data_IF_454132560279
#
_entry.id   IF_454132560279
#
_cell.length_a   1.000
_cell.length_b   1.000
_cell.length_c   1.000
_cell.angle_alpha   90.00
_cell.angle_beta   90.00
_cell.angle_gamma   90.00
#
_symmetry.space_group_name_H-M   'P 1'
#
loop_
_entity.id
_entity.type
_entity.pdbx_description
1 polymer ?
#
# COMPACT_ATOMS: atom_id res chain seq x y z
N UNK A 1 -60.23 25.82 -33.67
CA UNK A 1 -60.07 26.72 -32.37
C UNK A 1 -59.45 26.31 -31.60
N UNK A 2 -57.92 25.91 -31.08
CA UNK A 2 -56.89 25.38 -30.35
C UNK A 2 -57.57 25.82 -28.94
N UNK A 3 -57.94 25.28 -28.27
CA UNK A 3 -58.20 25.38 -26.78
C UNK A 3 -56.60 24.98 -26.07
N UNK A 4 -55.80 26.57 -25.62
CA UNK A 4 -54.85 26.47 -25.15
C UNK A 4 -54.88 25.88 -23.45
N UNK A 5 -54.66 24.75 -23.24
CA UNK A 5 -54.82 24.21 -21.86
C UNK A 5 -53.83 25.20 -21.19
N UNK A 6 -54.24 25.85 -19.88
CA UNK A 6 -52.99 26.82 -18.92
C UNK A 6 -52.19 26.05 -18.34
N UNK A 7 -50.99 26.77 -18.70
CA UNK A 7 -49.66 25.97 -18.07
C UNK A 7 -49.59 25.93 -16.30
N UNK A 8 -50.33 26.41 -15.44
CA UNK A 8 -50.36 26.59 -14.47
C UNK A 8 -51.20 25.45 -13.58
N UNK A 9 -51.69 24.83 -14.06
CA UNK A 9 -52.63 23.30 -13.55
C UNK A 9 -51.54 22.47 -13.32
N UNK A 10 -50.74 22.01 -14.26
CA UNK A 10 -49.99 20.84 -14.56
C UNK A 10 -48.10 21.97 -13.53
N UNK A 11 -48.18 22.75 -13.76
CA UNK A 11 -46.82 22.95 -13.29
C UNK A 11 -47.30 22.65 -11.15
N UNK A 12 -48.54 23.10 -10.98
CA UNK A 12 -49.29 22.84 -9.76
C UNK A 12 -49.64 21.49 -9.20
N UNK A 13 -49.85 20.55 -10.48
CA UNK A 13 -49.41 18.88 -9.85
C UNK A 13 -47.87 18.70 -9.86
N UNK A 14 -46.88 19.07 -10.19
CA UNK A 14 -46.01 18.85 -10.55
C UNK A 14 -45.13 19.18 -9.04
N UNK A 15 -45.69 20.41 -8.72
CA UNK A 15 -45.23 21.12 -6.93
C UNK A 15 -45.37 20.00 -6.12
N UNK A 16 -47.10 19.60 -6.21
CA UNK A 16 -47.36 18.72 -5.41
C UNK A 16 -46.68 17.63 -5.19
N UNK A 17 -46.56 16.82 -6.57
CA UNK A 17 -45.47 15.61 -6.09
C UNK A 17 -44.51 15.89 -5.68
N UNK A 18 -43.78 16.90 -5.71
CA UNK A 18 -42.15 17.28 -5.79
C UNK A 18 -42.51 17.21 -4.02
N UNK A 19 -43.34 18.06 -3.68
CA UNK A 19 -43.43 18.51 -1.50
C UNK A 19 -43.44 16.45 -1.51
N UNK A 20 -44.95 15.86 -1.93
CA UNK A 20 -44.87 14.56 -1.97
C UNK A 20 -43.98 13.71 -1.03
N UNK A 21 -42.89 14.09 -2.26
CA UNK A 21 -41.91 13.18 -2.73
C UNK A 21 -40.77 13.76 -1.40
N UNK A 22 -40.37 14.75 -1.31
CA UNK A 22 -39.84 15.47 -0.18
C UNK A 22 -40.16 14.67 1.15
N UNK A 23 -41.65 15.10 1.45
CA UNK A 23 -42.25 14.67 3.09
C UNK A 23 -42.18 12.70 2.95
N UNK A 24 -41.76 12.27 2.24
CA UNK A 24 -41.30 10.66 1.79
C UNK A 24 -40.01 10.81 2.25
N UNK A 25 -38.91 11.51 1.54
CA UNK A 25 -37.87 11.74 2.05
C UNK A 25 -37.24 11.98 3.11
N UNK A 26 -38.11 13.15 3.68
CA UNK A 26 -37.65 13.47 5.37
C UNK A 26 -38.07 12.11 6.21
N UNK A 27 -39.21 11.80 5.82
CA UNK A 27 -39.80 10.22 6.67
C UNK A 27 -38.72 9.35 6.61
N UNK A 28 -38.28 9.19 5.26
CA UNK A 28 -36.80 8.30 5.50
C UNK A 28 -35.88 8.43 5.89
N UNK A 29 -35.29 9.98 6.03
CA UNK A 29 -33.76 10.28 6.75
C UNK A 29 -34.02 10.14 8.15
N UNK A 30 -35.57 10.43 8.72
CA UNK A 30 -36.03 10.63 9.77
C UNK A 30 -35.74 8.99 10.50
N UNK A 31 -36.18 7.96 10.20
CA UNK A 31 -36.01 6.64 10.28
C UNK A 31 -34.59 6.41 10.41
N UNK A 32 -33.61 6.90 8.77
CA UNK A 32 -32.83 6.40 9.02
C UNK A 32 -31.50 6.58 9.98
N UNK A 33 -32.25 8.20 10.55
CA UNK A 33 -30.87 8.65 11.60
C UNK A 33 -31.59 7.83 12.94
N UNK A 34 -32.85 7.66 13.44
CA UNK A 34 -33.17 7.17 14.57
C UNK A 34 -32.65 5.73 14.71
N UNK A 35 -32.23 4.81 13.86
CA UNK A 35 -32.17 3.94 13.41
C UNK A 35 -30.44 3.86 13.75
N UNK A 36 -29.64 4.69 13.02
CA UNK A 36 -28.13 4.94 13.30
C UNK A 36 -28.04 5.70 14.81
N UNK A 37 -29.14 6.21 15.19
CA UNK A 37 -28.91 6.19 16.80
C UNK A 37 -29.20 5.54 18.07
N UNK A 38 -29.99 4.37 17.76
CA UNK A 38 -30.18 3.33 18.45
C UNK A 38 -29.20 2.24 17.94
N UNK A 39 -28.65 2.03 16.93
CA UNK A 39 -27.83 1.20 16.68
C UNK A 39 -25.87 1.55 17.46
N UNK A 40 -25.68 3.06 17.51
CA UNK A 40 -24.79 3.63 18.28
C UNK A 40 -25.04 3.38 19.57
N UNK A 41 -26.27 3.85 20.50
CA UNK A 41 -26.49 3.17 21.57
C UNK A 41 -26.09 2.12 22.05
N UNK A 42 -26.61 1.01 20.78
CA UNK A 42 -26.67 -0.36 21.43
C UNK A 42 -24.68 -0.55 21.18
N UNK A 43 -24.20 0.33 20.45
CA UNK A 43 -22.39 -0.34 20.63
C UNK A 43 -22.05 0.50 21.67
N UNK A 44 -22.77 1.81 22.19
CA UNK A 44 -21.95 2.34 23.46
C UNK A 44 -22.05 1.25 24.50
N UNK A 45 -23.49 0.71 24.62
CA UNK A 45 -24.17 -0.02 25.69
C UNK A 45 -22.97 -1.58 25.91
N UNK A 46 -22.65 -2.17 24.82
CA UNK A 46 -21.45 -3.27 24.75
C UNK A 46 -20.31 -2.75 24.63
N UNK A 47 -19.64 -1.42 24.55
CA UNK A 47 -18.36 -0.98 25.21
C UNK A 47 -18.05 -1.02 26.58
N UNK A 48 -19.32 -0.28 27.17
CA UNK A 48 -19.75 0.02 28.51
C UNK A 48 -19.69 -1.30 29.17
N UNK A 49 -20.16 -2.54 28.72
CA UNK A 49 -20.18 -3.94 29.48
C UNK A 49 -18.65 -4.29 29.36
N UNK A 50 -18.04 -3.94 27.91
CA UNK A 50 -16.46 -4.92 28.13
C UNK A 50 -16.38 -3.77 29.57
N UNK A 51 -15.78 -2.33 29.60
CA UNK A 51 -15.06 -1.86 30.29
C UNK A 51 -15.62 -2.34 31.59
N UNK A 52 -16.77 -2.31 32.06
CA UNK A 52 -17.45 -3.18 33.10
C UNK A 52 -17.35 -4.43 33.84
N UNK A 53 -16.67 -5.34 32.97
CA UNK A 53 -16.36 -6.67 33.34
C UNK A 53 -15.05 -7.08 33.55
N UNK A 54 -14.45 -5.24 33.88
CA UNK A 54 -13.10 -5.97 34.03
C UNK A 54 -11.93 -5.58 32.88
N UNK A 55 -12.15 -4.17 32.11
CA UNK A 55 -10.51 -4.39 31.65
C UNK A 55 -9.40 -3.90 32.80
N UNK A 56 -9.01 -5.66 32.87
CA UNK A 56 -7.93 -5.83 33.47
C UNK A 56 -6.61 -5.31 32.03
N UNK A 57 -6.06 -3.68 32.19
CA UNK A 57 -4.96 -3.96 31.44
C UNK A 57 -4.04 -5.30 31.07
N UNK A 58 -3.81 -6.13 30.11
CA UNK A 58 -3.38 -7.28 30.30
C UNK A 58 -1.82 -6.56 31.04
N UNK A 59 -1.03 -7.16 31.70
CA UNK A 59 0.20 -6.86 31.87
C UNK A 59 1.31 -6.27 30.89
N UNK A 60 1.27 -4.82 31.82
CA UNK A 60 2.30 -4.14 30.65
C UNK A 60 3.09 -4.69 30.97
N UNK A 61 4.14 -5.38 29.69
CA UNK A 61 5.21 -6.25 29.79
C UNK A 61 5.73 -5.45 31.08
N UNK A 62 6.26 -6.28 31.78
CA UNK A 62 7.22 -5.80 32.86
C UNK A 62 8.30 -5.98 32.14
N UNK A 63 9.20 -4.82 31.82
CA UNK A 63 10.19 -4.81 31.63
C UNK A 63 10.95 -5.18 32.41
N UNK A 64 11.36 -6.32 32.05
CA UNK A 64 12.28 -7.46 32.93
C UNK A 64 13.85 -7.01 32.38
N UNK A 65 14.42 -6.45 32.25
CA UNK A 65 15.79 -6.22 31.84
C UNK A 65 16.54 -7.09 31.54
N UNK A 66 16.32 -7.95 32.68
CA UNK A 66 17.00 -9.29 32.63
C UNK A 66 16.64 -10.36 32.04
N UNK A 67 15.41 -10.47 31.31
CA UNK A 67 14.46 -11.16 30.34
C UNK A 67 14.90 -11.04 28.76
N UNK A 68 14.89 -9.19 28.45
CA UNK A 68 15.08 -8.93 27.36
C UNK A 68 16.61 -8.74 26.89
N UNK A 69 17.69 -9.00 27.59
CA UNK A 69 19.00 -9.01 27.46
C UNK A 69 19.49 -10.50 27.60
N UNK A 70 19.13 -11.36 28.12
CA UNK A 70 19.14 -12.60 27.90
C UNK A 70 18.54 -12.95 26.46
N UNK A 71 17.44 -12.60 26.08
CA UNK A 71 16.89 -12.71 24.14
C UNK A 71 17.87 -12.20 23.64
N UNK A 72 18.17 -11.33 23.81
CA UNK A 72 19.44 -10.74 22.66
C UNK A 72 20.55 -11.33 22.73
N UNK A 73 21.03 -11.41 24.40
CA UNK A 73 22.32 -12.80 24.09
C UNK A 73 21.87 -14.37 23.55
N UNK A 74 20.90 -14.80 23.60
CA UNK A 74 20.38 -15.89 22.35
C UNK A 74 20.36 -15.66 21.10
N UNK A 75 20.20 -14.41 20.33
CA UNK A 75 19.80 -13.87 19.32
C UNK A 75 18.51 -13.64 18.51
N UNK A 76 17.78 -13.45 19.97
CA UNK A 76 16.51 -13.33 19.56
C UNK A 76 15.81 -11.34 19.81
N UNK A 77 16.01 -11.21 17.91
CA UNK A 77 16.07 -9.86 18.14
C UNK A 77 14.53 -9.36 17.75
N UNK A 78 13.65 -9.52 18.31
CA UNK A 78 12.22 -8.90 18.17
C UNK A 78 12.54 -7.13 18.11
N UNK A 79 11.80 -6.66 16.78
CA UNK A 79 12.19 -5.56 15.86
C UNK A 79 10.53 -4.69 16.08
N UNK A 80 10.31 -3.56 16.17
CA UNK A 80 9.03 -2.40 16.27
C UNK A 80 9.50 -1.95 14.56
N UNK A 81 8.49 -1.74 13.94
CA UNK A 81 8.38 -0.72 12.93
C UNK A 81 8.38 0.11 13.16
N UNK A 82 9.25 0.95 12.70
CA UNK A 82 9.55 2.48 13.23
C UNK A 82 8.46 3.57 11.97
N UNK A 83 8.24 2.80 10.92
CA UNK A 83 7.21 2.84 9.79
C UNK A 83 6.80 3.19 8.64
N UNK A 84 6.07 3.01 7.74
CA UNK A 84 5.89 2.18 6.67
C UNK A 84 5.99 3.31 5.49
N UNK A 85 6.81 2.25 4.36
CA UNK A 85 7.42 3.09 3.40
C UNK A 85 5.97 2.74 1.79
N UNK A 86 5.59 3.54 1.11
CA UNK A 86 4.77 3.74 0.10
C UNK A 86 5.63 4.06 -1.28
N UNK A 87 5.49 3.48 -2.15
CA UNK A 87 5.96 3.30 -3.18
C UNK A 87 5.22 3.30 -4.84
N UNK A 88 5.65 4.23 -5.98
CA UNK A 88 4.88 3.81 -7.54
C UNK A 88 4.84 1.79 -7.18
N UNK A 89 5.36 1.07 -6.74
CA UNK A 89 5.28 -0.56 -6.87
C UNK A 89 4.15 -1.02 -5.98
N UNK A 90 2.94 -1.53 -6.40
CA UNK A 90 2.05 -1.76 -5.07
C UNK A 90 2.84 -3.24 -5.34
N UNK A 91 2.93 -3.83 -6.18
CA UNK A 91 3.12 -5.22 -6.19
C UNK A 91 4.76 -5.87 -6.60
N UNK A 92 4.79 -7.05 -5.98
CA UNK A 92 6.21 -7.73 -6.63
C UNK A 92 6.24 -7.45 -7.70
N UNK A 93 5.43 -8.09 -8.78
CA UNK A 93 5.24 -8.34 -10.24
C UNK A 93 5.60 -6.49 -10.17
N UNK A 94 6.61 -6.49 -11.78
CA UNK A 94 7.14 -4.93 -12.37
C UNK A 94 7.83 -4.36 -11.23
N UNK A 95 8.61 -4.77 -9.47
CA UNK A 95 9.27 -3.91 -8.95
C UNK A 95 10.75 -3.97 -9.24
N UNK A 96 10.75 -3.44 -9.61
CA UNK A 96 12.74 -3.57 -10.44
C UNK A 96 13.36 -4.35 -8.83
N UNK A 97 14.24 -5.25 -9.87
CA UNK A 97 14.82 -6.05 -8.86
C UNK A 97 16.49 -5.25 -8.28
N UNK A 98 16.61 -3.65 -8.60
CA UNK A 98 17.78 -3.18 -8.03
C UNK A 98 17.01 -1.33 -8.37
N UNK A 99 17.83 -0.67 -7.59
CA UNK A 99 17.19 0.64 -7.04
C UNK A 99 17.97 1.70 -8.44
N UNK A 100 18.79 1.07 -8.66
CA UNK A 100 18.99 2.46 -10.60
C UNK A 100 17.95 1.94 -11.05
N UNK A 101 17.31 1.59 -11.57
CA UNK A 101 16.24 1.33 -12.60
C UNK A 101 15.48 2.53 -13.10
N UNK A 102 14.65 2.62 -11.85
CA UNK A 102 13.31 3.78 -12.41
C UNK A 102 13.61 4.80 -10.93
N UNK A 103 15.10 5.52 -11.67
CA UNK A 103 15.71 6.66 -10.57
C UNK A 103 14.69 8.03 -10.11
N UNK A 104 13.34 8.28 -11.23
CA UNK A 104 12.69 9.26 -11.14
C UNK A 104 11.58 9.03 -10.14
N UNK A 105 11.89 7.52 -9.59
CA UNK A 105 10.21 6.89 -9.02
C UNK A 105 10.95 7.71 -7.49
N UNK A 106 9.50 8.13 -6.77
CA UNK A 106 9.42 8.82 -5.30
C UNK A 106 9.14 7.81 -4.57
N UNK A 107 9.22 7.89 -3.01
CA UNK A 107 8.22 6.72 -1.96
C UNK A 107 8.30 7.83 -1.13
N UNK A 108 6.89 7.54 0.12
CA UNK A 108 6.79 8.20 0.89
C UNK A 108 6.95 7.32 1.76
N UNK A 109 7.60 8.05 3.27
CA UNK A 109 8.00 7.19 4.74
C UNK A 109 7.21 7.73 5.20
N UNK A 110 6.08 6.99 6.08
CA UNK A 110 5.27 7.46 7.30
C UNK A 110 5.63 6.85 8.73
N UNK A 111 6.38 7.80 9.23
CA UNK A 111 6.74 6.97 10.46
C UNK A 111 5.63 7.03 11.34
N UNK A 112 5.35 6.08 12.57
CA UNK A 112 4.43 5.80 13.36
C UNK A 112 4.38 6.43 14.54
N UNK A 113 3.64 7.33 14.69
CA UNK A 113 3.24 8.03 16.11
C UNK A 113 2.94 7.04 17.47
N UNK A 114 2.44 5.63 17.02
CA UNK A 114 2.73 4.80 18.31
C UNK A 114 4.24 4.61 18.47
N UNK A 115 5.28 5.05 18.06
CA UNK A 115 6.76 4.38 18.11
C UNK A 115 7.49 5.73 18.95
N UNK A 116 6.87 6.76 18.44
CA UNK A 116 7.68 8.06 19.39
C UNK A 116 6.43 8.99 19.13
N UNK A 117 6.52 9.36 20.81
CA UNK A 117 5.73 10.50 21.34
C UNK A 117 5.78 11.76 20.07
N UNK A 118 6.71 11.85 19.94
CA UNK A 118 7.18 13.33 19.13
C UNK A 118 8.05 12.93 17.63
N UNK A 119 7.52 12.17 16.77
CA UNK A 119 8.09 11.63 15.68
C UNK A 119 8.52 12.84 14.80
N UNK A 120 8.70 14.10 14.32
CA UNK A 120 9.43 14.84 14.32
C UNK A 120 10.57 15.58 15.03
N UNK A 121 10.55 15.29 16.19
CA UNK A 121 12.04 15.33 16.84
C UNK A 121 13.02 14.26 16.55
N UNK A 122 12.66 13.00 15.70
CA UNK A 122 13.43 11.80 15.41
C UNK A 122 13.89 12.14 13.99
N UNK A 123 13.37 13.42 13.24
CA UNK A 123 13.80 13.44 12.00
C UNK A 123 15.14 15.26 11.94
N UNK A 124 14.73 15.47 13.89
CA UNK A 124 15.82 16.55 13.71
C UNK A 124 17.08 16.83 12.97
N UNK A 125 17.43 17.60 11.91
CA UNK A 125 18.63 17.40 11.35
C UNK A 125 19.20 16.24 10.13
N UNK A 126 18.11 16.09 10.08
CA UNK A 126 18.08 15.03 8.64
C UNK A 126 17.72 15.81 7.29
N UNK A 127 17.55 16.98 7.72
CA UNK A 127 17.44 18.05 6.07
C UNK A 127 19.12 17.87 5.68
N UNK A 128 20.29 18.31 6.56
CA UNK A 128 21.55 18.44 6.68
C UNK A 128 21.85 17.61 5.88
N UNK A 129 21.26 16.04 5.49
CA UNK A 129 21.66 15.26 4.93
C UNK A 129 21.16 14.97 3.31
N UNK A 130 21.81 14.72 2.11
CA UNK A 130 21.70 14.71 0.55
C UNK A 130 20.94 12.70 0.90
N UNK A 131 21.41 11.92 1.46
CA UNK A 131 20.89 10.65 1.36
C UNK A 131 20.80 9.93 3.19
N UNK A 132 19.77 9.08 2.82
CA UNK A 132 19.52 8.24 3.55
C UNK A 132 19.56 6.83 3.38
N UNK A 133 20.11 5.73 4.62
CA UNK A 133 20.49 4.13 4.71
C UNK A 133 18.97 3.99 4.84
N UNK A 134 18.26 3.44 4.63
CA UNK A 134 16.71 2.55 4.97
C UNK A 134 17.20 0.94 4.59
N UNK A 135 16.91 0.91 6.28
CA UNK A 135 16.41 -0.77 6.46
C UNK A 135 15.38 -0.93 6.62
N UNK A 136 15.40 -2.17 5.39
CA UNK A 136 13.61 -2.09 5.22
C UNK A 136 13.14 -3.82 5.44
N UNK A 137 11.85 -4.48 5.94
CA UNK A 137 11.23 -5.45 6.06
C UNK A 137 10.92 -6.19 4.69
N UNK A 138 11.16 -7.67 4.19
CA UNK A 138 11.08 -7.57 3.26
C UNK A 138 9.33 -8.87 3.84
N UNK A 139 8.44 -8.26 4.26
CA UNK A 139 7.02 -8.57 5.10
C UNK A 139 6.26 -9.79 4.25
N UNK A 140 6.57 -9.86 3.26
CA UNK A 140 6.23 -10.88 2.34
C UNK A 140 6.62 -12.10 2.04
N UNK A 141 8.20 -11.80 2.78
CA UNK A 141 8.95 -13.46 2.64
C UNK A 141 8.61 -14.04 3.82
N UNK A 142 7.23 -14.35 3.99
CA UNK A 142 7.30 -15.76 4.94
C UNK A 142 7.36 -17.22 4.97
N UNK A 143 9.06 -17.41 5.28
CA UNK A 143 9.68 -18.65 4.78
C UNK A 143 9.20 -19.61 6.23
N UNK A 144 8.45 -20.74 5.82
CA UNK A 144 8.92 -22.18 7.02
C UNK A 144 10.40 -22.95 6.85
N UNK A 145 11.08 -22.38 6.07
CA UNK A 145 12.35 -22.98 5.91
C UNK A 145 13.11 -21.92 4.75
N UNK A 146 14.88 -22.19 5.67
CA UNK A 146 15.74 -21.36 3.96
C UNK A 146 16.54 -22.18 3.85
N UNK A 147 16.74 -21.75 2.85
CA UNK A 147 18.01 -22.15 1.89
C UNK A 147 18.84 -21.97 1.74
N UNK A 148 19.93 -22.63 2.12
CA UNK A 148 21.47 -22.05 1.59
C UNK A 148 21.49 -22.01 0.40
N UNK A 149 21.78 -22.32 -0.73
CA UNK A 149 21.67 -21.80 -2.05
C UNK A 149 20.49 -21.21 -2.57
N UNK A 150 20.89 -20.20 -3.19
CA UNK A 150 19.64 -19.22 -4.42
C UNK A 150 19.98 -19.25 -5.80
N UNK A 151 19.06 -18.92 -6.45
CA UNK A 151 19.29 -19.05 -8.36
C UNK A 151 18.93 -17.84 -8.40
N UNK A 152 19.86 -16.77 -8.44
CA UNK A 152 19.80 -15.35 -8.86
C UNK A 152 19.32 -14.99 -10.48
N UNK A 153 18.66 -13.67 -10.76
CA UNK A 153 18.27 -14.15 -12.41
C UNK A 153 19.05 -14.01 -13.22
N UNK A 154 20.21 -12.87 -12.72
CA UNK A 154 21.70 -12.53 -13.74
C UNK A 154 22.78 -13.56 -13.79
N UNK A 155 22.40 -14.92 -13.00
CA UNK A 155 23.15 -15.96 -12.87
C UNK A 155 23.01 -16.88 -14.38
N UNK A 156 21.90 -17.00 -14.82
CA UNK A 156 21.76 -18.24 -15.98
C UNK A 156 21.14 -19.32 -15.54
N UNK A 157 20.26 -19.92 -14.34
CA UNK A 157 20.10 -20.97 -13.91
C UNK A 157 21.06 -21.24 -12.84
N UNK A 158 22.78 -20.72 -12.58
CA UNK A 158 23.60 -21.56 -11.73
C UNK A 158 23.06 -20.99 -10.02
N UNK A 159 23.34 -21.91 -8.76
CA UNK A 159 23.27 -21.78 -7.74
C UNK A 159 24.28 -21.19 -6.83
N UNK A 160 23.92 -20.49 -6.15
CA UNK A 160 25.17 -19.80 -5.29
C UNK A 160 24.61 -19.64 -4.27
N UNK A 161 25.58 -19.46 -2.89
CA UNK A 161 25.00 -19.15 -1.40
C UNK A 161 24.30 -17.82 -1.55
N UNK A 162 23.49 -18.10 -0.72
CA UNK A 162 22.68 -16.74 -0.23
C UNK A 162 23.41 -15.14 0.18
N UNK A 163 24.59 -15.71 0.89
CA UNK A 163 25.37 -14.69 1.20
C UNK A 163 25.65 -14.03 0.58
N UNK A 164 26.10 -14.70 -0.72
CA UNK A 164 26.76 -13.88 -1.95
C UNK A 164 25.67 -13.12 -2.95
N UNK A 165 24.63 -13.22 -2.29
CA UNK A 165 23.70 -12.51 -2.77
C UNK A 165 23.06 -11.47 -2.27
N UNK A 166 21.70 -10.47 -2.93
CA UNK A 166 21.30 -9.62 -1.90
C UNK A 166 19.55 -10.50 -2.51
N UNK A 167 19.18 -11.38 -2.05
CA UNK A 167 18.18 -12.90 -2.13
C UNK A 167 17.44 -11.78 -1.37
N UNK A 168 16.32 -11.32 -1.49
CA UNK A 168 15.50 -10.95 -0.30
C UNK A 168 14.98 -12.61 0.94
N UNK A 169 15.02 -13.51 0.15
CA UNK A 169 14.42 -15.00 0.79
C UNK A 169 15.81 -15.34 1.55
N UNK A 170 15.95 -15.08 2.97
CA UNK A 170 17.20 -14.83 3.94
C UNK A 170 17.05 -15.21 5.18
N UNK A 171 17.55 -15.90 6.25
CA UNK A 171 16.81 -15.76 8.19
C UNK A 171 16.21 -14.43 8.15
N UNK A 172 16.75 -13.18 7.75
CA UNK A 172 16.49 -12.21 8.42
C UNK A 172 16.27 -11.32 7.32
N UNK A 173 14.96 -11.52 7.06
CA UNK A 173 14.70 -10.37 5.50
C UNK A 173 14.87 -9.12 5.40
N UNK A 174 15.71 -8.46 5.56
CA UNK A 174 16.13 -7.42 5.78
C UNK A 174 16.50 -6.86 4.05
N UNK A 175 16.07 -6.06 4.24
CA UNK A 175 16.72 -5.23 2.62
C UNK A 175 17.65 -3.54 2.88
N UNK A 176 18.13 -3.46 2.12
CA UNK A 176 19.07 -1.57 2.26
C UNK A 176 19.34 -1.33 1.06
N UNK A 177 18.62 0.16 1.61
CA UNK A 177 18.69 0.89 0.10
C UNK A 177 19.31 2.35 0.74
N UNK A 178 19.82 2.66 -0.53
CA UNK A 178 20.37 3.98 -0.77
C UNK A 178 19.34 5.19 -1.08
N UNK A 179 18.38 6.09 -0.13
CA UNK A 179 17.35 6.75 -0.78
C UNK A 179 18.07 7.95 -0.70
N UNK A 180 17.92 9.64 -1.81
CA UNK A 180 17.45 10.47 -2.00
C UNK A 180 16.75 11.14 -0.80
N UNK A 181 17.10 12.10 -0.22
CA UNK A 181 16.24 13.07 0.30
C UNK A 181 15.16 14.02 -0.18
N UNK A 182 14.04 14.22 -0.12
CA UNK A 182 13.28 15.13 -1.03
C UNK A 182 12.31 15.97 -0.29
N UNK A 183 12.16 17.14 -0.17
CA UNK A 183 11.43 18.07 0.77
C UNK A 183 10.21 16.91 0.09
N UNK A 184 9.07 17.30 1.49
CA UNK A 184 7.53 17.20 1.03
C UNK A 184 7.01 17.69 0.35
N UNK A 185 7.31 17.52 -1.26
CA UNK A 185 6.09 18.48 -2.05
C UNK A 185 4.57 18.27 -1.94
N UNK A 186 3.66 19.14 -1.47
CA UNK A 186 2.93 19.34 -1.34
C UNK A 186 1.67 19.57 -2.42
N UNK A 187 1.76 18.45 -3.18
CA UNK A 187 0.95 18.11 -4.65
C UNK A 187 -0.40 18.70 -4.54
N UNK A 188 -0.39 19.90 -5.18
CA UNK A 188 -1.79 20.12 -5.24
C UNK A 188 -2.31 19.45 -6.62
N UNK A 189 -3.03 18.37 -6.37
CA UNK A 189 -3.64 17.34 -6.97
C UNK A 189 -2.18 17.06 -8.07
N UNK A 190 -2.57 15.31 -8.22
CA UNK A 190 -2.63 14.79 -9.66
C UNK A 190 -3.05 13.36 -9.82
N UNK A 191 -3.24 12.90 -11.25
CA UNK A 191 -3.38 11.65 -11.44
C UNK A 191 -2.54 10.45 -11.06
N UNK A 192 -1.12 11.44 -10.46
CA UNK A 192 -0.05 9.86 -10.17
C UNK A 192 0.16 10.10 -9.01
N UNK A 193 0.64 9.38 -7.86
CA UNK A 193 0.90 9.63 -6.70
C UNK A 193 2.66 10.05 -6.50
N UNK A 194 3.37 9.23 -6.91
CA UNK A 194 4.70 8.98 -6.59
C UNK A 194 5.45 9.60 -7.90
N UNK A 195 4.98 9.40 -8.79
CA UNK A 195 5.83 10.26 -10.35
C UNK A 195 5.48 11.58 -11.10
N UNK A 196 6.49 12.68 -11.25
CA UNK A 196 6.19 13.88 -11.25
C UNK A 196 5.03 13.95 -12.45
N UNK A 197 5.14 13.36 -13.35
CA UNK A 197 4.26 13.24 -14.43
C UNK A 197 4.14 12.19 -15.51
N UNK A 198 3.71 12.50 -16.71
CA UNK A 198 3.52 11.37 -17.82
C UNK A 198 4.57 10.95 -18.54
N UNK A 199 5.81 12.07 -18.19
CA UNK A 199 7.53 11.64 -18.90
C UNK A 199 8.16 10.71 -18.00
N UNK A 200 7.74 10.78 -16.67
CA UNK A 200 8.71 10.58 -15.86
C UNK A 200 7.77 8.78 -15.94
N UNK A 201 6.93 8.51 -15.68
CA UNK A 201 6.41 7.70 -15.96
C UNK A 201 6.58 6.93 -17.28
N UNK A 202 7.05 7.17 -18.43
CA UNK A 202 7.03 6.47 -19.49
C UNK A 202 8.55 6.16 -19.64
N UNK A 203 9.22 7.03 -19.11
CA UNK A 203 10.86 6.44 -18.58
C UNK A 203 10.85 5.92 -17.61
N UNK A 204 10.03 5.91 -16.71
CA UNK A 204 10.18 4.36 -15.87
C UNK A 204 9.68 3.20 -16.47
N UNK A 205 8.98 3.13 -17.37
CA UNK A 205 8.10 2.09 -17.91
C UNK A 205 8.99 1.22 -19.43
N UNK A 206 10.07 2.75 -19.70
CA UNK A 206 11.08 2.09 -20.55
C UNK A 206 12.35 1.26 -19.86
N UNK A 207 12.29 1.57 -18.80
CA UNK A 207 13.56 1.41 -17.90
C UNK A 207 13.34 0.21 -17.35
N UNK A 208 12.25 0.16 -16.75
CA UNK A 208 11.71 -1.64 -16.25
C UNK A 208 11.25 -2.29 -17.20
N UNK A 209 10.65 -1.90 -18.70
CA UNK A 209 10.69 -3.15 -19.61
C UNK A 209 12.09 -3.51 -20.01
N UNK A 210 13.41 -2.05 -20.50
CA UNK A 210 14.46 -2.82 -20.67
C UNK A 210 15.45 -3.61 -19.93
N UNK A 211 15.02 -3.38 -18.50
CA UNK A 211 15.50 -4.19 -17.21
C UNK A 211 15.10 -5.58 -17.45
N UNK A 212 13.88 -6.04 -18.33
CA UNK A 212 13.42 -7.06 -18.38
C UNK A 212 12.53 -7.60 -16.64
N UNK A 213 11.44 -7.14 -16.20
CA UNK A 213 11.12 -7.53 -14.67
C UNK A 213 10.61 -8.74 -14.70
N UNK A 214 10.28 -9.96 -16.07
CA UNK A 214 10.21 -11.08 -15.84
C UNK A 214 10.87 -11.70 -14.91
N UNK A 215 10.37 -13.21 -14.70
CA UNK A 215 11.56 -14.17 -14.15
C UNK A 215 11.97 -14.60 -14.70
N UNK A 216 12.90 -15.52 -14.34
CA UNK A 216 13.45 -16.45 -15.14
C UNK A 216 13.10 -17.47 -15.63
N UNK A 217 11.95 -18.26 -14.58
CA UNK A 217 10.99 -19.11 -14.88
C UNK A 217 10.12 -18.82 -16.20
N UNK A 218 9.91 -17.42 -16.27
CA UNK A 218 8.44 -16.84 -17.51
C UNK A 218 9.28 -16.64 -18.44
N UNK A 219 10.69 -16.53 -18.28
CA UNK A 219 11.48 -16.57 -19.55
C UNK A 219 11.15 -17.80 -20.65
N UNK A 220 11.73 -18.53 -19.60
CA UNK A 220 12.24 -20.27 -20.02
C UNK A 220 11.06 -21.03 -20.19
N UNK A 221 10.35 -21.01 -19.57
CA UNK A 221 9.20 -22.01 -19.26
C UNK A 221 7.54 -21.48 -19.95
N UNK A 222 7.31 -20.14 -19.98
CA UNK A 222 6.13 -19.87 -20.24
C UNK A 222 6.04 -19.43 -21.62
N UNK A 223 4.92 -19.86 -22.72
CA UNK A 223 4.80 -19.76 -23.82
C UNK A 223 4.01 -18.33 -24.24
N UNK A 224 3.40 -17.89 -23.11
CA UNK A 224 2.64 -16.46 -22.96
C UNK A 224 3.73 -15.64 -22.90
N UNK A 225 3.70 -14.69 -23.72
CA UNK A 225 4.85 -13.52 -23.97
C UNK A 225 3.76 -11.94 -23.61
N UNK A 226 2.83 -12.38 -23.04
CA UNK A 226 2.29 -11.12 -22.32
C UNK A 226 2.95 -11.21 -21.05
N UNK A 227 2.70 -9.39 -20.03
CA UNK A 227 3.42 -9.10 -18.78
C UNK A 227 2.78 -8.15 -18.58
N UNK A 228 2.12 -7.71 -17.12
CA UNK A 228 1.50 -7.04 -16.32
C UNK A 228 2.22 -7.12 -15.54
N UNK A 229 2.09 -5.85 -14.89
CA UNK A 229 2.21 -5.22 -13.84
C UNK A 229 1.71 -3.21 -13.49
N UNK A 230 1.73 -3.21 -12.42
CA UNK A 230 1.10 -2.14 -12.02
C UNK A 230 2.34 -0.90 -11.65
N UNK A 231 2.17 0.55 -11.85
CA UNK A 231 3.42 1.23 -11.68
C UNK A 231 2.51 2.47 -11.28
N UNK A 232 3.13 3.18 -10.36
CA UNK A 232 1.92 4.16 -9.48
C UNK A 232 -0.12 4.33 -9.50
N UNK A 233 -0.40 4.36 -10.51
CA UNK A 233 -1.67 4.63 -10.68
C UNK A 233 -1.72 3.89 -11.70
N UNK A 234 -1.36 2.99 -12.20
CA UNK A 234 -1.37 2.84 -13.48
C UNK A 234 -1.08 1.56 -13.92
N UNK A 235 -1.81 0.62 -14.74
CA UNK A 235 -2.34 -1.11 -15.18
C UNK A 235 -1.35 -0.91 -16.15
N UNK A 236 -0.05 -0.93 -16.74
CA UNK A 236 0.58 -1.67 -17.95
C UNK A 236 0.34 -3.28 -18.13
N UNK A 237 -0.14 -3.18 -19.26
CA UNK A 237 -0.12 -4.67 -20.63
C UNK A 237 1.29 -4.22 -21.59
N UNK A 238 1.81 -5.34 -21.16
CA UNK A 238 3.00 -5.09 -22.66
C UNK A 238 3.42 -6.69 -22.69
N UNK A 239 3.85 -6.72 -24.45
CA UNK A 239 3.97 -7.75 -25.25
C UNK A 239 5.86 -8.27 -25.06
N UNK A 240 5.62 -9.03 -25.09
CA UNK A 240 8.17 -9.17 -25.01
C UNK A 240 8.09 -10.47 -26.21
N UNK A 241 8.72 -9.70 -27.42
CA UNK A 241 9.37 -10.29 -28.36
C UNK A 241 10.58 -10.33 -28.31
N UNK A 242 11.28 -11.01 -29.60
CA UNK A 242 12.62 -11.23 -29.81
C UNK A 242 13.70 -9.78 -29.72
N UNK A 243 13.95 -9.97 -28.42
CA UNK A 243 14.62 -8.28 -28.42
C UNK A 243 14.21 -7.30 -28.28
N UNK A 244 12.76 -7.38 -27.92
CA UNK A 244 11.76 -5.98 -27.75
C UNK A 244 10.90 -6.43 -26.76
N UNK A 245 10.15 -5.34 -26.21
CA UNK A 245 8.82 -4.87 -25.42
C UNK A 245 8.53 -3.80 -25.81
N UNK A 246 7.18 -4.27 -26.03
CA UNK A 246 6.04 -3.51 -26.60
C UNK A 246 4.79 -2.66 -25.59
N UNK A 247 4.49 -1.99 -25.06
CA UNK A 247 3.59 -1.30 -24.25
C UNK A 247 1.81 -1.67 -25.35
N UNK A 248 0.85 -2.61 -24.86
CA UNK A 248 -0.16 -2.80 -26.25
C UNK A 248 -1.34 -1.96 -24.93
N UNK A 249 -1.01 -1.60 -23.81
CA UNK A 249 -2.14 -0.96 -23.05
C UNK A 249 -1.55 -0.48 -21.76
N UNK A 250 -1.91 0.94 -21.56
CA UNK A 250 -1.98 1.45 -19.98
C UNK A 250 -3.34 1.63 -19.53
N UNK A 251 -3.83 1.50 -18.41
CA UNK A 251 -5.33 2.07 -18.02
C UNK A 251 -4.93 2.32 -16.57
N UNK A 252 -5.94 3.51 -16.28
CA UNK A 252 -5.90 3.25 -14.47
C UNK A 252 -6.31 2.32 -13.74
N UNK A 253 -5.39 1.85 -12.70
CA UNK A 253 -5.41 1.51 -11.96
C UNK A 253 -6.48 1.42 -11.05
N UNK A 254 -7.80 0.19 -11.07
CA UNK A 254 -8.22 0.52 -9.98
C UNK A 254 -7.82 1.11 -8.75
N UNK A 255 -8.03 2.16 -7.88
CA UNK A 255 -7.87 2.19 -6.49
C UNK A 255 -8.93 1.49 -5.73
N UNK A 256 -8.69 0.44 -5.19
CA UNK A 256 -9.04 -0.10 -4.14
C UNK A 256 -8.23 0.86 -3.25
N UNK A 257 -8.89 1.80 -2.40
CA UNK A 257 -8.75 2.29 -1.41
C UNK A 257 -8.88 0.35 -0.05
N UNK A 258 -7.78 0.74 0.30
CA UNK A 258 -7.60 -0.57 0.77
C UNK A 258 -8.39 -0.65 2.01
N UNK A 259 -9.02 -1.92 1.60
CA UNK A 259 -10.15 -2.37 2.69
C UNK A 259 -9.32 -2.63 3.84
N UNK A 260 -9.88 -2.54 5.15
CA UNK A 260 -9.39 -2.64 6.16
C UNK A 260 -9.05 -3.99 6.73
N UNK A 261 -7.58 -4.00 7.38
CA UNK A 261 -6.98 -5.04 7.93
C UNK A 261 -7.45 -5.56 8.46
N UNK A 262 -8.68 -6.65 8.52
CA UNK A 262 -9.25 -7.47 9.45
C UNK A 262 -8.04 -8.80 9.79
N UNK A 263 -7.93 -8.43 11.00
CA UNK A 263 -7.24 -9.89 11.54
C UNK A 263 -7.34 -10.88 11.44
N UNK A 264 -6.66 -12.25 11.05
CA UNK A 264 -7.37 -13.16 11.04
C UNK A 264 -7.75 -14.10 12.03
N UNK A 265 -8.44 -14.69 12.28
CA UNK A 265 -8.90 -15.46 13.91
C UNK A 265 -8.16 -16.16 14.55
N UNK A 266 -7.16 -16.53 15.65
CA UNK A 266 -6.19 -17.56 16.28
C UNK A 266 -6.72 -18.48 15.82
N UNK A 267 -5.73 -19.48 15.09
CA UNK A 267 -5.73 -20.80 15.03
C UNK A 267 -5.66 -21.52 16.48
#
# INVERSE_FOLDING_TARGET
MAQTACPCSECIQSLKQQVSVMRKEIRNIRQHADSAVRAHRKQMASLQSVLADGWSPGPRPSRDPGGARASLERGHVQTVPVGYISSCFANKSGTPRQPGICTSSRASLQLRASVFNNPEHALAGLDQYSHVWLIFLFHKNGHVSYKAKVKPPRLNGQRVGVYSTRSPHRPNALGLTLARLEDRVSQRRPRFQFLRGPEDAAAAIRALLAADPRSVYRRTRCPDRLFFFTLDTADITCWFGDGFAEVLRVRPACVTLDAAVTPAPPQ
#
